data_IF_296148873581
#
_entry.id   IF_296148873581
#
_cell.length_a   1.000
_cell.length_b   1.000
_cell.length_c   1.000
_cell.angle_alpha   90.00
_cell.angle_beta   90.00
_cell.angle_gamma   90.00
#
_symmetry.space_group_name_H-M   'P 1'
#
loop_
_entity.id
_entity.type
_entity.pdbx_description
1 polymer ?
#
# COMPACT_ATOMS: atom_id res chain seq x y z
N UNK A 1 34.81 7.35 20.97
CA UNK A 1 34.23 6.28 21.02
C UNK A 1 35.26 5.23 20.13
N UNK A 2 36.42 4.85 20.48
CA UNK A 2 37.24 4.05 19.40
C UNK A 2 36.68 2.38 19.77
N UNK A 3 35.94 1.97 18.46
CA UNK A 3 35.77 0.09 18.00
C UNK A 3 36.65 0.14 17.38
N UNK A 4 37.27 -0.61 17.93
CA UNK A 4 38.97 -1.90 17.83
C UNK A 4 38.52 -3.07 17.91
N UNK A 5 38.45 -3.90 16.28
CA UNK A 5 38.25 -5.75 16.38
C UNK A 5 37.17 -6.36 16.35
N UNK A 6 36.92 -6.38 14.94
CA UNK A 6 35.86 -7.40 14.83
C UNK A 6 36.76 -8.81 14.77
N UNK A 7 35.94 -9.42 15.28
CA UNK A 7 36.81 -11.49 15.31
C UNK A 7 35.89 -11.86 15.13
N UNK A 8 35.61 -12.79 13.87
CA UNK A 8 34.62 -13.92 13.23
C UNK A 8 34.71 -14.87 13.96
N UNK A 9 33.95 -15.47 15.27
CA UNK A 9 33.63 -16.84 15.57
C UNK A 9 32.84 -17.53 15.02
N UNK A 10 32.93 -18.77 14.32
CA UNK A 10 32.30 -19.90 14.09
C UNK A 10 31.42 -20.49 14.98
N UNK A 11 30.15 -20.73 15.38
CA UNK A 11 29.26 -21.44 16.32
C UNK A 11 28.19 -21.91 15.32
N UNK A 12 27.43 -23.22 15.52
CA UNK A 12 26.47 -23.64 14.37
C UNK A 12 26.04 -23.48 13.24
N UNK A 13 27.56 -23.33 12.59
CA UNK A 13 27.10 -23.11 10.92
C UNK A 13 26.61 -21.94 10.77
N UNK A 14 26.69 -20.93 11.30
CA UNK A 14 26.24 -19.40 11.42
C UNK A 14 27.64 -18.64 11.72
N UNK A 15 28.05 -17.43 10.79
CA UNK A 15 28.67 -16.61 11.44
C UNK A 15 28.11 -15.17 11.95
N UNK A 16 28.41 -15.35 13.32
CA UNK A 16 28.22 -13.93 14.04
C UNK A 16 29.06 -13.28 13.84
N UNK A 17 28.95 -11.93 14.23
CA UNK A 17 29.16 -10.67 14.21
C UNK A 17 29.34 -9.81 15.98
N UNK A 18 29.87 -9.79 16.58
CA UNK A 18 30.15 -8.98 17.96
C UNK A 18 30.61 -8.26 18.41
N UNK A 19 30.69 -7.06 18.78
CA UNK A 19 31.12 -6.28 19.30
C UNK A 19 30.97 -5.86 20.98
N UNK A 20 32.37 -6.15 21.29
CA UNK A 20 32.80 -5.91 22.81
C UNK A 20 32.17 -4.06 23.62
N UNK A 21 31.35 -4.14 24.27
CA UNK A 21 30.80 -3.15 24.73
C UNK A 21 31.43 -2.99 26.57
N UNK A 22 31.97 -2.16 27.16
CA UNK A 22 32.31 -2.03 28.68
C UNK A 22 31.56 -0.77 29.36
N UNK A 23 30.74 -1.26 30.33
CA UNK A 23 30.46 0.02 30.63
C UNK A 23 30.89 -0.21 32.43
N UNK A 24 30.50 1.39 33.42
CA UNK A 24 31.24 1.02 34.65
C UNK A 24 29.44 1.26 35.38
N UNK A 25 29.62 -0.17 36.59
CA UNK A 25 28.71 0.32 37.71
C UNK A 25 27.06 0.50 37.37
N UNK A 26 26.19 -0.19 37.94
CA UNK A 26 24.97 -0.24 39.03
C UNK A 26 24.33 -1.67 39.02
N UNK A 27 24.05 -2.23 40.64
CA UNK A 27 23.40 -3.62 40.92
C UNK A 27 22.25 -3.22 40.46
N UNK A 28 21.60 -4.57 40.07
CA UNK A 28 20.25 -4.16 39.33
C UNK A 28 19.74 -5.39 40.44
N UNK A 29 17.98 -5.54 40.83
CA UNK A 29 17.72 -6.79 41.40
C UNK A 29 17.10 -7.91 40.71
N UNK A 30 16.95 -8.96 41.02
CA UNK A 30 16.77 -10.27 40.29
C UNK A 30 15.23 -10.53 39.87
N UNK A 31 15.06 -10.05 38.41
CA UNK A 31 13.75 -10.63 38.02
C UNK A 31 13.57 -11.47 37.43
N UNK A 32 12.82 -12.71 37.49
CA UNK A 32 12.59 -13.74 36.44
C UNK A 32 12.18 -13.47 35.47
N UNK A 33 12.90 -13.79 34.35
CA UNK A 33 12.77 -13.29 32.83
C UNK A 33 11.98 -14.51 31.70
N UNK A 34 11.01 -14.59 31.74
CA UNK A 34 9.95 -15.48 30.33
C UNK A 34 10.96 -14.93 29.17
N UNK A 35 11.53 -15.86 28.37
CA UNK A 35 12.48 -15.29 26.81
C UNK A 35 11.42 -15.48 26.07
N UNK A 36 11.54 -15.02 24.97
CA UNK A 36 10.45 -15.03 23.62
C UNK A 36 11.79 -15.90 22.58
N UNK A 37 11.41 -16.93 21.59
CA UNK A 37 12.33 -17.49 20.89
C UNK A 37 12.38 -16.59 20.11
N UNK A 38 13.78 -15.83 19.97
CA UNK A 38 14.38 -14.83 18.57
C UNK A 38 14.67 -13.36 19.43
N UNK A 39 15.09 -13.36 20.15
CA UNK A 39 15.66 -12.29 20.34
C UNK A 39 17.55 -12.41 20.52
N UNK A 40 18.09 -10.85 20.14
CA UNK A 40 19.70 -11.07 19.89
C UNK A 40 19.54 -11.21 21.79
N UNK A 41 20.38 -12.27 21.78
CA UNK A 41 21.23 -12.27 22.92
C UNK A 41 22.93 -11.70 23.25
N UNK A 42 22.88 -11.35 23.88
CA UNK A 42 24.04 -10.10 24.26
C UNK A 42 24.83 -10.93 25.18
N UNK A 43 26.65 -11.07 24.97
CA UNK A 43 26.94 -11.38 25.98
C UNK A 43 27.75 -10.13 26.88
N UNK A 44 27.57 -10.26 28.07
CA UNK A 44 28.04 -8.54 28.79
C UNK A 44 29.09 -9.40 29.38
N UNK A 45 30.73 -8.64 29.91
CA UNK A 45 31.22 -9.43 30.61
C UNK A 45 31.41 -8.21 31.47
N UNK A 46 31.55 -8.65 32.87
CA UNK A 46 31.42 -7.85 34.29
C UNK A 46 32.82 -7.45 34.11
N UNK A 47 32.96 -6.61 35.25
CA UNK A 47 34.24 -5.66 35.45
C UNK A 47 35.26 -6.57 36.19
N UNK A 48 34.87 -8.01 36.53
CA UNK A 48 35.70 -8.94 37.47
C UNK A 48 36.06 -10.38 36.66
N UNK A 49 35.33 -10.11 35.15
CA UNK A 49 35.51 -11.01 33.85
C UNK A 49 34.70 -12.28 33.97
N UNK A 50 33.55 -12.03 34.48
CA UNK A 50 32.38 -13.37 34.72
C UNK A 50 31.33 -12.87 33.41
N UNK A 51 30.76 -13.74 33.08
CA UNK A 51 30.11 -13.44 31.43
C UNK A 51 28.83 -13.93 31.82
N UNK A 52 27.73 -12.81 31.60
CA UNK A 52 26.44 -13.05 32.08
C UNK A 52 25.91 -12.85 30.44
N UNK A 53 24.77 -13.70 30.30
CA UNK A 53 24.44 -13.32 28.82
C UNK A 53 22.18 -13.18 29.19
N UNK A 54 22.12 -12.21 28.93
CA UNK A 54 21.04 -11.12 28.28
C UNK A 54 20.22 -10.74 27.36
N UNK A 55 19.06 -10.82 27.49
CA UNK A 55 18.27 -10.73 26.59
C UNK A 55 17.12 -9.56 26.45
N UNK A 56 17.97 -8.36 25.94
CA UNK A 56 16.79 -7.50 26.24
C UNK A 56 15.90 -7.59 25.35
N UNK A 57 14.63 -7.31 26.16
CA UNK A 57 13.34 -7.19 25.75
C UNK A 57 12.81 -6.10 26.08
N UNK A 58 12.45 -5.23 25.13
CA UNK A 58 11.32 -3.91 25.71
C UNK A 58 10.60 -4.20 26.14
N UNK A 59 10.60 -3.46 27.84
CA UNK A 59 9.29 -2.68 28.34
C UNK A 59 9.28 -2.00 28.99
N UNK A 60 7.66 -1.91 28.18
CA UNK A 60 6.99 -0.47 28.85
C UNK A 60 6.66 -0.56 29.97
N UNK A 61 6.86 0.20 31.38
CA UNK A 61 6.42 0.23 32.42
C UNK A 61 5.87 1.17 32.44
N UNK A 62 3.95 1.25 32.78
CA UNK A 62 3.00 2.28 32.15
C UNK A 62 2.79 2.91 33.57
N UNK A 63 3.53 2.33 34.66
CA UNK A 63 3.20 3.30 35.90
C UNK A 63 3.99 4.54 36.41
N UNK A 64 5.01 4.61 35.67
CA UNK A 64 6.88 5.63 36.11
C UNK A 64 7.04 6.27 35.10
N UNK A 65 6.45 6.03 33.53
CA UNK A 65 6.61 6.77 32.63
C UNK A 65 8.55 6.61 32.19
N UNK A 66 8.87 5.51 32.19
CA UNK A 66 10.51 5.41 32.16
C UNK A 66 10.61 4.62 31.13
N UNK A 67 11.67 4.76 30.03
CA UNK A 67 11.67 4.14 28.85
C UNK A 67 13.09 3.91 28.99
N UNK A 68 13.69 2.62 28.50
CA UNK A 68 14.77 2.47 28.44
C UNK A 68 14.76 1.99 26.74
N UNK A 69 15.77 2.69 26.26
CA UNK A 69 16.61 2.61 25.20
C UNK A 69 16.86 1.59 24.27
N UNK A 70 17.19 1.40 22.95
CA UNK A 70 17.91 0.35 22.57
C UNK A 70 19.53 0.15 23.07
N UNK A 71 19.97 1.42 23.87
CA UNK A 71 20.92 1.16 24.21
C UNK A 71 21.73 1.44 25.82
N UNK A 72 20.13 0.65 26.17
CA UNK A 72 20.02 0.35 27.77
C UNK A 72 20.31 1.47 28.77
N UNK A 73 19.83 2.88 28.35
CA UNK A 73 19.92 4.12 28.77
C UNK A 73 18.82 4.33 29.52
N UNK A 74 18.48 4.46 30.81
CA UNK A 74 17.52 4.90 31.16
C UNK A 74 17.51 6.09 31.13
N UNK A 75 16.27 6.81 30.56
CA UNK A 75 16.39 8.33 30.65
C UNK A 75 14.48 8.15 31.14
N UNK A 76 14.60 9.82 32.11
CA UNK A 76 13.28 9.48 32.98
C UNK A 76 12.71 11.17 32.34
N UNK A 77 11.89 11.33 31.88
CA UNK A 77 11.13 12.34 31.76
C UNK A 77 10.32 12.63 32.79
N UNK A 78 10.77 14.17 33.57
CA UNK A 78 9.13 14.85 34.04
C UNK A 78 7.93 14.78 33.51
N UNK A 79 6.84 14.52 33.55
CA UNK A 79 5.47 14.18 33.33
C UNK A 79 5.07 15.72 33.70
N UNK A 80 5.25 17.11 32.56
CA UNK A 80 4.57 18.22 32.86
C UNK A 80 3.75 17.90 31.74
N UNK A 81 2.38 17.73 32.50
CA UNK A 81 1.31 17.65 31.50
C UNK A 81 0.51 18.89 31.49
N UNK A 82 1.23 20.44 30.83
CA UNK A 82 0.31 21.77 30.49
C UNK A 82 -0.82 21.34 29.45
N UNK A 83 -1.80 20.89 30.11
CA UNK A 83 -3.48 21.30 29.41
C UNK A 83 -3.53 23.02 29.07
N UNK A 84 -3.63 23.10 27.94
CA UNK A 84 -4.28 24.85 27.33
C UNK A 84 -5.66 25.02 27.90
N UNK A 85 -6.55 25.31 29.10
CA UNK A 85 -8.03 25.57 29.50
C UNK A 85 -8.14 26.09 27.71
N UNK A 86 -9.14 25.42 27.19
CA UNK A 86 -10.09 26.34 26.27
C UNK A 86 -11.25 25.64 26.33
N UNK A 87 -12.33 26.13 27.31
CA UNK A 87 -13.24 25.37 28.37
C UNK A 87 -14.55 25.39 27.19
N UNK A 88 -14.98 24.54 27.08
CA UNK A 88 -16.94 24.19 27.27
C UNK A 88 -17.36 23.27 27.91
N UNK A 89 -18.75 23.98 28.43
CA UNK A 89 -19.27 24.03 29.61
C UNK A 89 -19.93 22.50 29.88
N UNK A 90 -19.77 22.28 31.56
CA UNK A 90 -20.10 20.72 32.09
C UNK A 90 -21.89 21.09 32.28
N UNK A 91 -22.41 19.78 31.96
CA UNK A 91 -23.80 19.53 31.99
C UNK A 91 -23.68 17.72 32.40
N UNK A 92 -23.50 18.39 33.88
CA UNK A 92 -24.09 16.52 34.39
C UNK A 92 -25.38 16.88 34.46
N UNK A 93 -26.79 16.11 34.12
CA UNK A 93 -27.26 15.64 34.63
C UNK A 93 -28.71 16.24 33.89
N UNK A 94 -29.73 15.62 33.08
CA UNK A 94 -31.31 15.05 33.21
C UNK A 94 -30.83 13.50 32.06
N UNK A 95 -32.14 13.01 32.82
CA UNK A 95 -32.36 11.95 32.41
C UNK A 95 -33.57 11.36 31.35
N UNK A 96 -33.65 11.78 30.61
CA UNK A 96 -34.42 11.19 29.31
C UNK A 96 -34.55 12.25 28.44
N UNK A 97 -34.42 12.29 27.57
CA UNK A 97 -34.46 13.05 26.05
C UNK A 97 -33.78 12.78 24.65
N UNK A 98 -34.34 12.11 24.18
CA UNK A 98 -34.40 11.97 22.36
C UNK A 98 -33.68 12.54 21.71
N UNK A 99 -32.58 12.46 21.14
CA UNK A 99 -31.47 13.60 20.31
C UNK A 99 -32.03 13.06 18.81
N UNK A 100 -32.63 13.80 18.17
CA UNK A 100 -32.70 13.81 16.89
C UNK A 100 -31.56 14.42 15.91
N UNK A 101 -30.80 13.91 15.24
CA UNK A 101 -29.49 14.67 14.35
C UNK A 101 -29.79 14.72 13.30
N UNK A 102 -30.59 15.85 12.85
CA UNK A 102 -30.18 15.84 11.32
C UNK A 102 -29.34 16.92 11.19
N UNK A 103 -28.35 16.75 9.99
CA UNK A 103 -27.42 17.42 9.47
C UNK A 103 -27.97 18.97 8.77
N UNK A 104 -27.57 20.58 8.87
CA UNK A 104 -27.51 21.09 8.24
C UNK A 104 -28.07 21.34 6.88
N UNK A 105 -29.51 21.50 6.63
CA UNK A 105 -29.98 21.68 5.37
C UNK A 105 -30.17 23.26 5.24
N UNK A 106 -29.95 23.67 3.66
CA UNK A 106 -30.45 25.17 3.39
C UNK A 106 -31.83 25.63 3.65
N UNK A 107 -31.62 26.96 4.15
CA UNK A 107 -32.88 27.56 4.21
C UNK A 107 -33.17 28.27 2.65
N UNK A 108 -34.31 27.88 2.01
CA UNK A 108 -34.88 28.82 0.91
C UNK A 108 -35.13 30.24 1.94
N UNK A 109 -35.67 31.02 0.88
CA UNK A 109 -36.70 32.68 1.88
C UNK A 109 -37.50 32.28 0.85
N UNK A 110 -38.20 32.67 2.21
CA UNK A 110 -39.78 32.55 2.36
C UNK A 110 -40.54 33.79 1.88
N UNK A 111 -41.17 33.86 0.66
CA UNK A 111 -42.70 34.29 0.50
C UNK A 111 -42.25 35.91 1.52
N UNK A 112 -42.23 37.37 0.63
CA UNK A 112 -42.73 38.44 0.79
C UNK A 112 -44.07 38.87 1.24
N UNK A 113 -44.50 39.66 2.14
CA UNK A 113 -45.64 39.88 2.68
C UNK A 113 -45.86 40.80 1.83
N UNK A 114 -47.26 41.47 1.30
CA UNK A 114 -47.90 42.32 0.82
C UNK A 114 -47.77 43.71 1.81
N UNK A 115 -47.03 44.79 1.49
CA UNK A 115 -47.18 46.32 2.29
C UNK A 115 -47.78 47.15 1.37
N UNK A 116 -48.34 48.16 1.71
CA UNK A 116 -49.36 49.30 1.01
C UNK A 116 -48.52 50.40 1.25
N UNK A 117 -48.39 51.02 -0.36
CA UNK A 117 -48.66 52.28 -0.08
C UNK A 117 -47.73 53.81 0.19
N UNK A 118 -47.17 54.23 -0.57
CA UNK A 118 -46.74 55.84 -0.10
C UNK A 118 -46.24 56.50 -1.09
N UNK A 119 -46.74 57.22 -2.10
CA UNK A 119 -46.44 58.51 -2.93
C UNK A 119 -45.23 59.43 -1.86
N UNK A 120 -44.38 59.83 -2.68
CA UNK A 120 -43.54 61.27 -2.49
C UNK A 120 -42.47 61.06 -3.45
N UNK A 121 -42.65 62.31 -3.97
CA UNK A 121 -41.47 62.69 -4.94
C UNK A 121 -40.07 62.58 -4.44
N UNK A 122 -39.23 62.16 -5.94
CA UNK A 122 -37.94 61.75 -5.67
C UNK A 122 -37.06 61.71 -7.37
N UNK A 123 -35.78 62.56 -7.51
CA UNK A 123 -35.64 62.91 -8.53
C UNK A 123 -34.70 61.77 -9.34
N UNK A 124 -34.46 61.84 -10.32
CA UNK A 124 -33.77 60.96 -11.01
C UNK A 124 -32.31 61.14 -10.91
N UNK A 125 -32.37 59.51 -9.97
CA UNK A 125 -31.40 59.19 -9.71
C UNK A 125 -30.81 57.49 -11.09
N UNK A 126 -29.71 57.94 -11.29
CA UNK A 126 -29.46 56.52 -12.20
C UNK A 126 -29.29 55.44 -11.48
N UNK A 127 -30.13 54.58 -12.44
CA UNK A 127 -30.59 52.96 -12.31
C UNK A 127 -28.98 52.42 -11.08
N UNK A 128 -29.36 52.05 -10.41
CA UNK A 128 -28.29 51.28 -9.39
C UNK A 128 -27.12 50.55 -10.35
N UNK A 129 -25.76 50.32 -10.11
CA UNK A 129 -24.89 49.60 -11.09
C UNK A 129 -25.28 48.24 -10.71
N UNK A 130 -25.97 46.66 -12.16
CA UNK A 130 -25.84 45.74 -11.85
C UNK A 130 -25.03 45.33 -10.49
N UNK A 131 -25.75 44.16 -9.75
CA UNK A 131 -24.88 44.18 -8.90
C UNK A 131 -23.33 43.39 -9.82
N UNK A 132 -22.54 43.12 -9.13
CA UNK A 132 -21.13 42.19 -9.63
C UNK A 132 -21.55 40.74 -9.58
N UNK A 133 -21.16 40.19 -10.56
CA UNK A 133 -21.57 39.17 -11.17
C UNK A 133 -20.93 37.96 -9.92
N UNK A 134 -21.61 37.40 -9.62
CA UNK A 134 -21.48 36.48 -8.05
C UNK A 134 -19.92 35.97 -8.96
N UNK A 135 -18.81 36.34 -7.53
CA UNK A 135 -17.47 35.56 -7.87
C UNK A 135 -17.46 33.95 -8.07
N UNK A 136 -17.13 33.61 -9.11
CA UNK A 136 -17.10 32.45 -9.60
C UNK A 136 -16.44 31.59 -8.78
N UNK A 137 -16.50 30.74 -8.00
CA UNK A 137 -15.98 29.26 -6.95
C UNK A 137 -16.03 28.43 -8.00
N UNK A 138 -14.43 27.80 -7.89
CA UNK A 138 -13.99 27.08 -9.03
C UNK A 138 -14.55 25.56 -7.83
N UNK A 139 -14.51 24.60 -8.32
CA UNK A 139 -14.84 23.22 -7.94
C UNK A 139 -13.72 23.10 -6.50
N UNK A 140 -12.96 23.58 -6.90
CA UNK A 140 -12.00 23.18 -5.53
C UNK A 140 -11.87 24.36 -4.33
N UNK A 141 -13.50 24.97 -4.20
CA UNK A 141 -13.78 26.35 -3.25
C UNK A 141 -13.12 27.74 -3.31
N UNK A 142 -12.48 27.35 -4.76
CA UNK A 142 -11.04 29.25 -4.57
C UNK A 142 -11.96 29.89 -5.46
N UNK A 143 -12.55 30.93 -4.98
CA UNK A 143 -13.12 32.46 -5.22
C UNK A 143 -12.32 32.53 -6.35
N UNK A 144 -12.51 32.63 -8.12
CA UNK A 144 -11.74 33.41 -9.25
C UNK A 144 -10.56 31.85 -9.72
N UNK A 145 -11.24 30.62 -8.99
CA UNK A 145 -10.11 29.50 -9.18
C UNK A 145 -10.04 29.03 -11.18
N UNK A 146 -9.11 28.32 -11.14
CA UNK A 146 -9.05 28.08 -12.36
C UNK A 146 -9.60 26.56 -12.54
N UNK A 147 -10.06 25.85 -10.95
CA UNK A 147 -10.48 24.53 -11.19
C UNK A 147 -11.61 23.77 -11.75
N UNK A 148 -11.59 22.86 -12.71
CA UNK A 148 -12.84 22.26 -13.32
C UNK A 148 -13.34 21.29 -12.64
N UNK A 149 -14.68 20.62 -12.86
CA UNK A 149 -15.36 19.63 -12.14
C UNK A 149 -14.97 17.99 -13.72
N UNK A 150 -14.26 17.10 -13.26
CA UNK A 150 -13.67 16.33 -14.06
C UNK A 150 -14.54 15.02 -13.10
N UNK A 151 -14.38 13.51 -14.29
CA UNK A 151 -14.94 12.17 -13.65
C UNK A 151 -13.93 12.06 -12.16
N UNK A 152 -12.37 12.37 -12.41
CA UNK A 152 -11.80 11.90 -10.92
C UNK A 152 -11.93 13.29 -10.16
N UNK A 153 -13.29 13.92 -9.84
CA UNK A 153 -13.26 15.37 -8.96
C UNK A 153 -12.54 16.30 -9.81
N UNK A 154 -12.07 17.75 -8.95
CA UNK A 154 -11.60 18.85 -9.42
C UNK A 154 -10.28 18.69 -9.94
N UNK A 155 -9.98 18.91 -11.22
CA UNK A 155 -8.63 19.04 -11.61
C UNK A 155 -8.60 20.47 -12.02
N UNK A 156 -6.88 21.13 -12.30
CA UNK A 156 -6.74 22.44 -12.52
C UNK A 156 -6.74 23.21 -11.17
N UNK A 157 -6.05 24.79 -11.73
CA UNK A 157 -6.29 26.09 -10.54
C UNK A 157 -5.54 25.22 -9.36
N UNK A 158 -5.86 24.98 -8.06
CA UNK A 158 -5.23 24.60 -7.03
C UNK A 158 -5.19 23.36 -6.55
N UNK A 159 -5.80 22.77 -7.20
CA UNK A 159 -5.92 21.21 -6.68
C UNK A 159 -4.82 20.23 -7.32
N UNK A 160 -3.86 20.87 -8.09
CA UNK A 160 -2.63 20.19 -7.71
C UNK A 160 -2.60 19.30 -8.75
N UNK A 161 -4.17 18.72 -9.62
CA UNK A 161 -4.35 17.63 -10.58
C UNK A 161 -4.39 18.36 -11.94
N UNK A 162 -3.33 18.18 -13.02
CA UNK A 162 -3.72 18.61 -14.54
C UNK A 162 -4.34 18.26 -15.17
N UNK A 163 -4.75 16.69 -14.65
CA UNK A 163 -5.38 15.55 -15.72
C UNK A 163 -5.86 14.50 -14.89
N UNK A 164 -7.28 13.62 -15.15
CA UNK A 164 -7.58 13.00 -14.38
C UNK A 164 -6.64 11.60 -15.26
N UNK A 165 -6.28 10.99 -13.56
CA UNK A 165 -5.52 9.24 -14.16
C UNK A 165 -6.25 8.76 -14.76
N UNK A 166 -5.77 7.98 -15.86
CA UNK A 166 -6.91 7.11 -16.28
C UNK A 166 -7.17 6.20 -16.07
N UNK A 167 -9.17 6.17 -16.37
CA UNK A 167 -9.54 5.17 -15.83
C UNK A 167 -8.95 3.61 -16.38
N UNK A 168 -9.16 2.88 -15.06
CA UNK A 168 -8.20 1.45 -14.75
C UNK A 168 -9.12 0.05 -16.31
N UNK A 169 -10.24 0.58 -16.70
CA UNK A 169 -10.43 0.15 -18.18
C UNK A 169 -10.08 0.60 -18.84
N UNK A 170 -9.60 1.78 -19.17
CA UNK A 170 -8.84 2.43 -20.30
C UNK A 170 -7.46 2.15 -20.46
N UNK A 171 -7.18 1.79 -19.24
CA UNK A 171 -5.81 1.63 -18.98
C UNK A 171 -4.97 0.17 -19.28
N UNK A 172 -6.17 -1.18 -19.26
CA UNK A 172 -6.40 -2.21 -19.89
C UNK A 172 -6.42 -2.17 -20.76
N UNK A 173 -7.34 -2.19 -22.26
CA UNK A 173 -7.70 -1.23 -22.99
C UNK A 173 -7.10 -0.98 -24.44
N UNK A 174 -6.13 -0.21 -23.61
CA UNK A 174 -5.22 1.12 -24.14
C UNK A 174 -3.81 0.13 -24.39
N UNK A 175 -3.60 -0.67 -23.42
CA UNK A 175 -2.35 -1.76 -23.05
C UNK A 175 -2.41 -2.71 -24.51
N UNK A 176 -3.45 -3.47 -24.24
CA UNK A 176 -3.33 -4.44 -25.35
C UNK A 176 -3.82 -4.43 -26.78
N UNK A 177 -4.57 -3.51 -26.75
CA UNK A 177 -5.46 -2.97 -27.94
C UNK A 177 -4.26 -2.13 -29.01
N UNK A 178 -3.39 -1.68 -28.39
CA UNK A 178 -2.30 -0.87 -29.43
C UNK A 178 -1.25 -1.55 -29.98
N UNK A 179 -1.48 -1.53 -31.28
CA UNK A 179 -1.19 -2.02 -32.59
C UNK A 179 0.86 -2.49 -32.41
N UNK A 180 1.38 -1.23 -31.48
CA UNK A 180 2.58 -1.24 -31.17
C UNK A 180 2.97 -2.68 -30.76
N UNK A 181 1.58 -3.32 -29.35
CA UNK A 181 1.83 -4.43 -29.03
C UNK A 181 1.28 -5.32 -29.34
N UNK A 182 0.72 -6.00 -30.47
CA UNK A 182 0.58 -6.99 -30.97
C UNK A 182 1.25 -8.39 -31.17
N UNK A 183 2.74 -8.15 -30.85
CA UNK A 183 3.55 -9.14 -30.56
C UNK A 183 3.55 -9.37 -29.21
N UNK A 184 3.61 -8.47 -28.39
CA UNK A 184 3.34 -8.74 -27.03
C UNK A 184 1.88 -9.67 -26.72
N UNK A 185 1.14 -9.04 -26.92
CA UNK A 185 -0.20 -9.30 -26.64
C UNK A 185 -0.24 -11.01 -27.06
N UNK A 186 0.78 -11.74 -27.79
CA UNK A 186 0.92 -12.89 -29.08
C UNK A 186 1.07 -13.64 -28.31
N UNK A 187 2.61 -13.15 -27.24
CA UNK A 187 3.56 -13.90 -26.50
C UNK A 187 2.62 -13.93 -24.56
N UNK A 188 1.94 -13.12 -24.71
CA UNK A 188 1.27 -13.22 -23.73
C UNK A 188 0.31 -14.30 -23.08
N UNK A 189 -0.50 -14.24 -24.83
CA UNK A 189 -1.49 -15.61 -24.68
C UNK A 189 -0.82 -16.44 -24.63
N UNK A 190 0.50 -16.89 -25.38
CA UNK A 190 1.13 -18.19 -25.50
C UNK A 190 1.42 -18.67 -24.04
N UNK A 191 1.98 -17.90 -23.31
CA UNK A 191 1.72 -18.39 -21.81
C UNK A 191 0.73 -19.00 -20.68
N UNK A 192 -0.49 -18.04 -21.35
CA UNK A 192 -2.02 -19.31 -20.88
C UNK A 192 -1.74 -20.30 -21.51
N UNK A 193 -1.36 -20.82 -22.56
CA UNK A 193 -1.35 -21.86 -23.11
C UNK A 193 -1.60 -23.10 -22.17
N UNK A 194 -2.54 -24.42 -22.30
CA UNK A 194 -1.70 -25.72 -21.28
C UNK A 194 -0.53 -25.97 -20.92
N UNK A 195 -0.13 -25.80 -22.53
CA UNK A 195 1.36 -26.33 -22.87
C UNK A 195 2.32 -25.39 -22.12
N UNK A 196 1.93 -24.28 -21.87
CA UNK A 196 2.92 -23.68 -20.93
C UNK A 196 2.87 -24.00 -19.61
N UNK A 197 1.25 -23.46 -19.18
CA UNK A 197 0.85 -23.52 -17.98
C UNK A 197 1.42 -25.14 -17.21
N UNK A 198 1.85 -26.14 -18.12
CA UNK A 198 2.26 -27.29 -17.23
C UNK A 198 3.28 -27.87 -17.49
N UNK A 199 4.26 -26.72 -17.80
CA UNK A 199 5.42 -27.00 -17.37
C UNK A 199 6.08 -26.75 -16.05
N UNK A 200 6.64 -27.51 -15.29
CA UNK A 200 6.78 -27.32 -14.08
C UNK A 200 7.61 -26.19 -13.67
N UNK A 201 7.90 -25.10 -14.04
CA UNK A 201 8.41 -23.84 -13.66
C UNK A 201 7.12 -22.87 -13.95
N UNK A 202 7.79 -21.43 -14.03
CA UNK A 202 6.83 -20.04 -14.40
C UNK A 202 7.73 -19.84 -15.52
N UNK A 203 6.73 -19.07 -16.42
CA UNK A 203 7.75 -17.92 -17.52
C UNK A 203 6.81 -16.78 -17.20
N UNK A 204 7.36 -15.73 -18.04
CA UNK A 204 7.57 -14.51 -18.13
C UNK A 204 7.72 -13.53 -19.38
N UNK A 205 7.17 -12.62 -19.91
CA UNK A 205 7.13 -12.08 -21.00
C UNK A 205 7.05 -10.25 -20.82
N UNK A 206 7.87 -9.62 -21.10
CA UNK A 206 7.55 -8.21 -20.17
C UNK A 206 7.88 -7.35 -21.83
N UNK A 207 7.20 -6.27 -21.96
CA UNK A 207 7.52 -5.27 -22.71
C UNK A 207 8.19 -4.11 -22.12
N UNK A 208 9.65 -3.69 -22.60
CA UNK A 208 10.53 -2.73 -22.10
C UNK A 208 10.25 -1.55 -22.96
N UNK A 209 10.19 -0.58 -22.01
CA UNK A 209 10.41 0.72 -23.05
C UNK A 209 11.85 1.00 -22.90
N UNK A 210 12.47 1.35 -24.21
CA UNK A 210 13.98 1.80 -24.33
C UNK A 210 14.92 0.69 -24.31
N UNK A 211 14.59 -0.57 -24.20
CA UNK A 211 14.79 -2.10 -24.91
C UNK A 211 15.05 -2.12 -26.62
N UNK A 212 16.31 -2.74 -26.92
CA UNK A 212 15.98 -3.21 -28.16
C UNK A 212 16.62 -5.10 -28.33
N UNK A 213 15.88 -5.99 -28.36
CA UNK A 213 14.55 -5.69 -28.42
C UNK A 213 13.84 -5.67 -27.35
N UNK A 214 12.51 -4.66 -27.87
CA UNK A 214 11.77 -4.58 -26.52
C UNK A 214 10.91 -5.51 -25.78
N UNK A 215 10.31 -6.81 -26.30
CA UNK A 215 10.12 -7.90 -25.77
C UNK A 215 10.94 -8.36 -25.68
N UNK A 216 11.04 -8.83 -23.84
CA UNK A 216 11.80 -9.93 -23.02
C UNK A 216 10.91 -11.06 -22.24
N UNK A 217 11.48 -12.11 -22.93
CA UNK A 217 10.78 -13.50 -22.17
C UNK A 217 12.34 -14.20 -21.13
N UNK A 218 11.54 -14.42 -20.29
CA UNK A 218 12.45 -15.21 -19.00
C UNK A 218 11.12 -16.73 -18.39
N UNK A 219 12.06 -17.63 -17.68
CA UNK A 219 11.43 -18.62 -17.19
C UNK A 219 12.36 -18.77 -15.46
N UNK A 220 11.96 -19.57 -15.26
CA UNK A 220 11.64 -19.82 -13.65
C UNK A 220 12.89 -21.83 -14.27
N UNK A 221 13.48 -21.98 -12.86
CA UNK A 221 13.72 -23.17 -12.89
C UNK A 221 13.06 -24.28 -12.79
N UNK A 222 13.31 -25.41 -13.28
CA UNK A 222 12.38 -26.54 -13.08
C UNK A 222 12.06 -26.59 -11.47
N UNK A 223 10.89 -27.46 -11.64
CA UNK A 223 10.20 -27.24 -10.22
C UNK A 223 10.33 -26.43 -9.47
N UNK A 224 9.98 -24.82 -10.13
CA UNK A 224 10.45 -24.17 -8.88
C UNK A 224 9.05 -22.69 -9.75
N UNK A 225 8.31 -22.70 -8.55
CA UNK A 225 7.06 -21.90 -8.50
C UNK A 225 7.48 -20.48 -8.81
N UNK A 226 8.47 -19.76 -9.53
CA UNK A 226 8.67 -18.45 -9.92
C UNK A 226 9.62 -18.05 -10.55
N UNK A 227 9.62 -16.85 -11.54
CA UNK A 227 10.33 -16.08 -12.48
C UNK A 227 10.74 -15.23 -11.75
N UNK A 228 12.08 -14.79 -12.21
CA UNK A 228 13.04 -13.76 -12.03
C UNK A 228 12.57 -12.52 -12.71
N UNK A 229 11.88 -11.83 -12.31
CA UNK A 229 11.42 -9.88 -13.02
C UNK A 229 12.97 -8.88 -12.78
N UNK A 230 14.01 -9.34 -13.59
CA UNK A 230 15.63 -8.51 -13.01
C UNK A 230 14.92 -6.86 -13.10
N UNK A 231 16.10 -6.09 -12.56
CA UNK A 231 16.17 -4.59 -12.31
C UNK A 231 16.65 -4.23 -14.07
N UNK A 232 15.77 -3.06 -14.27
CA UNK A 232 15.91 -2.42 -15.74
C UNK A 232 17.70 -1.75 -16.02
N UNK A 233 18.39 -1.77 -17.04
CA UNK A 233 19.25 -0.85 -17.52
C UNK A 233 18.70 0.50 -16.90
N UNK A 234 19.63 1.59 -16.76
CA UNK A 234 19.08 3.29 -16.64
C UNK A 234 18.64 3.51 -18.13
N UNK A 235 17.19 4.16 -18.15
CA UNK A 235 16.40 4.84 -19.21
C UNK A 235 15.34 4.03 -19.68
N UNK A 236 15.62 2.59 -19.07
CA UNK A 236 14.38 1.56 -19.22
C UNK A 236 13.57 1.29 -18.40
N UNK A 237 12.33 1.37 -18.62
CA UNK A 237 11.09 0.75 -18.41
C UNK A 237 10.11 -0.05 -18.53
N UNK A 238 9.52 -0.84 -17.42
CA UNK A 238 8.22 -2.10 -17.52
C UNK A 238 6.70 -1.40 -18.18
N UNK A 239 6.64 -1.53 -19.70
CA UNK A 239 5.24 -1.39 -19.47
C UNK A 239 4.31 -1.71 -19.70
N UNK A 240 4.40 -3.37 -19.55
CA UNK A 240 3.52 -4.42 -18.90
C UNK A 240 4.93 -5.77 -19.26
N UNK A 241 3.74 -6.33 -17.85
CA UNK A 241 4.39 -7.52 -18.14
C UNK A 241 3.40 -8.90 -17.80
N UNK A 242 3.26 -9.68 -17.82
CA UNK A 242 3.01 -11.10 -18.27
C UNK A 242 3.74 -12.01 -17.30
N UNK A 243 3.11 -13.15 -16.37
CA UNK A 243 3.83 -13.79 -15.68
C UNK A 243 3.07 -14.88 -15.48
N UNK A 244 2.99 -16.47 -15.73
CA UNK A 244 1.91 -17.77 -15.44
C UNK A 244 2.64 -18.29 -13.91
N UNK A 245 1.62 -18.04 -13.28
CA UNK A 245 1.48 -19.52 -12.16
C UNK A 245 1.44 -21.34 -12.42
N UNK A 246 2.25 -21.51 -13.06
CA UNK A 246 2.10 -23.34 -13.71
C UNK A 246 1.95 -24.13 -13.05
N UNK A 247 2.07 -25.49 -13.19
CA UNK A 247 1.56 -26.68 -12.69
C UNK A 247 2.74 -27.19 -11.73
N UNK A 248 3.43 -26.77 -10.68
CA UNK A 248 4.70 -26.88 -10.03
C UNK A 248 4.16 -28.05 -9.04
N UNK A 249 4.68 -28.99 -8.44
CA UNK A 249 4.93 -29.65 -6.87
C UNK A 249 4.36 -28.89 -5.96
N UNK A 250 3.84 -29.03 -5.07
CA UNK A 250 2.85 -27.93 -3.87
C UNK A 250 2.02 -27.12 -4.63
N UNK A 251 1.52 -26.84 -5.90
CA UNK A 251 0.53 -26.05 -5.91
C UNK A 251 1.39 -24.61 -6.33
N UNK A 252 0.25 -23.59 -7.48
CA UNK A 252 0.42 -22.21 -7.19
C UNK A 252 -0.57 -21.25 -6.82
N UNK A 253 -0.49 -19.84 -6.71
CA UNK A 253 -1.68 -19.70 -6.85
C UNK A 253 -2.74 -19.14 -7.53
N UNK A 254 -3.89 -19.06 -7.35
CA UNK A 254 -4.43 -18.74 -8.57
C UNK A 254 -4.85 -17.03 -8.93
N UNK A 255 -4.23 -16.57 -8.23
CA UNK A 255 -3.94 -15.15 -7.91
C UNK A 255 -2.79 -14.39 -7.76
N UNK A 256 -2.66 -13.11 -8.20
CA UNK A 256 -0.79 -12.28 -7.44
C UNK A 256 -0.78 -12.72 -6.49
N UNK A 257 0.74 -13.12 -6.50
CA UNK A 257 0.93 -13.66 -5.22
C UNK A 257 1.65 -12.63 -4.43
N UNK A 258 2.25 -12.49 -2.77
CA UNK A 258 2.48 -11.51 -1.95
C UNK A 258 3.95 -11.28 -2.93
N UNK A 259 4.38 -12.00 -3.29
CA UNK A 259 6.03 -11.68 -4.30
C UNK A 259 5.71 -10.87 -5.35
N UNK A 260 4.68 -11.23 -6.38
CA UNK A 260 4.42 -10.53 -7.36
C UNK A 260 4.34 -9.04 -7.05
N UNK A 261 3.56 -8.53 -6.12
CA UNK A 261 3.07 -7.43 -5.84
C UNK A 261 4.26 -6.60 -5.11
N UNK A 262 4.92 -7.13 -3.61
CA UNK A 262 6.34 -7.16 -3.47
C UNK A 262 7.13 -6.06 -4.82
N UNK A 263 7.44 -7.30 -5.67
CA UNK A 263 8.36 -6.95 -6.89
C UNK A 263 7.79 -5.89 -7.73
N UNK A 264 6.38 -5.74 -8.09
CA UNK A 264 5.77 -4.62 -8.43
C UNK A 264 6.13 -3.53 -7.77
N UNK A 265 5.63 -3.21 -6.27
CA UNK A 265 5.95 -1.90 -5.95
C UNK A 265 7.53 -2.05 -5.83
N UNK A 266 8.81 -2.86 -5.99
CA UNK A 266 10.28 -2.40 -5.92
C UNK A 266 9.96 -1.70 -7.39
N UNK A 267 9.58 -2.23 -8.19
CA UNK A 267 9.57 -1.56 -9.82
C UNK A 267 9.24 -0.29 -9.93
N UNK A 268 8.13 0.03 -9.15
CA UNK A 268 7.53 1.36 -9.31
C UNK A 268 8.18 2.31 -8.38
N UNK A 269 8.73 1.92 -7.21
CA UNK A 269 9.64 2.48 -6.57
C UNK A 269 11.19 3.26 -7.62
N UNK A 270 11.74 2.31 -7.92
CA UNK A 270 13.10 2.71 -8.28
C UNK A 270 12.60 3.06 -9.98
N UNK A 271 11.21 3.58 -10.07
CA UNK A 271 11.34 4.26 -11.93
C UNK A 271 11.25 3.49 -12.85
N UNK A 272 11.58 1.87 -12.37
CA UNK A 272 11.00 1.04 -13.58
C UNK A 272 9.76 0.72 -13.93
N UNK A 273 8.78 1.18 -13.41
CA UNK A 273 7.54 1.08 -14.65
C UNK A 273 6.92 2.69 -14.22
N UNK A 274 6.31 2.75 -15.41
CA UNK A 274 5.06 4.22 -14.86
C UNK A 274 3.76 3.58 -14.06
N UNK A 275 3.65 4.12 -12.93
CA UNK A 275 2.31 3.12 -12.52
C UNK A 275 0.80 3.62 -13.10
N UNK A 276 1.42 5.10 -14.08
CA UNK A 276 -0.34 5.22 -14.33
C UNK A 276 -0.20 4.68 -15.86
N UNK A 277 0.38 3.89 -16.50
CA UNK A 277 0.21 3.34 -17.99
C UNK A 277 0.60 1.72 -17.73
N UNK A 278 1.31 1.37 -16.40
CA UNK A 278 1.54 -0.30 -16.46
C UNK A 278 0.44 -1.00 -16.02
N UNK A 279 0.48 -2.07 -17.19
CA UNK A 279 -0.51 -3.08 -16.64
C UNK A 279 0.37 -5.10 -16.58
N UNK A 280 -0.12 -5.61 -15.01
CA UNK A 280 0.30 -6.72 -15.51
C UNK A 280 -0.62 -7.73 -15.52
N UNK A 281 -0.54 -9.03 -16.06
CA UNK A 281 -1.11 -10.01 -16.77
C UNK A 281 -0.89 -11.43 -15.63
N UNK A 282 -1.50 -12.13 -15.25
CA UNK A 282 -1.66 -13.83 -14.65
C UNK A 282 -2.51 -14.77 -15.13
N UNK A 283 -1.62 -15.29 -15.91
CA UNK A 283 -2.43 -16.25 -16.71
C UNK A 283 -2.11 -17.84 -15.34
N UNK A 284 -2.99 -19.01 -14.55
CA UNK A 284 -2.70 -19.26 -14.33
C UNK A 284 -2.89 -21.09 -14.51
N UNK A 285 -2.39 -22.10 -14.15
CA UNK A 285 -2.95 -23.47 -14.16
C UNK A 285 -4.34 -23.89 -14.05
N UNK A 286 -4.27 -23.49 -12.43
CA UNK A 286 -5.98 -23.11 -12.40
C UNK A 286 -7.03 -22.44 -13.41
N UNK A 287 -6.96 -22.07 -14.61
CA UNK A 287 -7.53 -21.60 -14.98
C UNK A 287 -8.05 -20.35 -14.97
N UNK A 288 -7.50 -19.48 -14.32
CA UNK A 288 -7.90 -18.09 -14.11
C UNK A 288 -6.82 -17.21 -14.70
N UNK A 289 -7.28 -15.87 -15.68
CA UNK A 289 -6.65 -15.10 -16.05
C UNK A 289 -6.79 -14.00 -15.42
N UNK A 290 -5.80 -13.42 -15.11
CA UNK A 290 -6.20 -11.53 -14.21
C UNK A 290 -5.06 -10.53 -15.07
N UNK A 291 -5.85 -9.24 -15.00
CA UNK A 291 -4.68 -8.27 -15.29
C UNK A 291 -4.85 -7.44 -13.62
N UNK A 292 -4.22 -6.62 -14.10
CA UNK A 292 -3.72 -5.78 -12.34
C UNK A 292 -3.38 -4.37 -12.98
N UNK A 293 -3.68 -3.52 -12.78
CA UNK A 293 -3.41 -2.08 -12.58
C UNK A 293 -2.87 -1.20 -11.60
N UNK A 294 -2.03 -0.45 -11.19
CA UNK A 294 -1.71 0.02 -10.27
C UNK A 294 -2.70 1.77 -10.83
N UNK A 295 -3.70 1.52 -9.07
CA UNK A 295 -4.18 3.19 -9.11
C UNK A 295 -3.75 3.79 -8.38
N UNK A 296 -3.28 3.98 -7.92
CA UNK A 296 -2.52 4.66 -6.82
C UNK A 296 -1.12 3.90 -6.36
N UNK A 297 0.13 4.85 -6.55
CA UNK A 297 1.46 4.62 -6.76
C UNK A 297 1.83 4.36 -5.16
N UNK A 298 1.57 5.36 -4.43
CA UNK A 298 2.28 6.32 -3.00
C UNK A 298 1.47 4.99 -2.46
N UNK A 299 0.18 4.64 -2.59
CA UNK A 299 -0.59 3.34 -1.43
C UNK A 299 0.53 2.12 -1.75
N UNK A 300 0.14 1.51 -2.75
CA UNK A 300 1.54 0.17 -3.27
C UNK A 300 2.76 -0.08 -2.36
N UNK A 301 3.53 1.54 -2.77
CA UNK A 301 5.08 1.72 -2.33
C UNK A 301 4.94 2.00 -0.86
N UNK A 302 4.23 2.65 -0.22
CA UNK A 302 3.69 2.45 1.76
C UNK A 302 3.20 1.35 2.23
N UNK A 303 3.20 0.31 1.27
CA UNK A 303 2.49 -0.93 2.18
C UNK A 303 4.00 -1.57 1.80
N UNK A 304 4.52 -1.19 1.02
CA UNK A 304 5.47 -2.24 1.01
C UNK A 304 6.93 -1.72 1.14
N UNK A 305 6.87 -0.42 1.96
CA UNK A 305 8.15 0.89 2.05
C UNK A 305 9.01 0.04 2.83
N UNK A 306 8.99 -0.82 3.82
CA UNK A 306 9.94 -1.36 4.43
C UNK A 306 11.14 -2.49 3.59
N UNK A 307 10.86 -3.16 2.43
CA UNK A 307 10.97 -3.86 1.41
C UNK A 307 11.96 -3.07 0.13
N UNK A 308 11.11 -1.46 0.02
CA UNK A 308 11.76 -0.70 -1.18
C UNK A 308 13.07 0.24 -0.54
N UNK A 309 13.16 0.19 0.57
CA UNK A 309 13.75 0.40 1.78
C UNK A 309 14.75 -0.53 2.44
N UNK A 310 15.24 -1.46 1.97
CA UNK A 310 15.59 -2.40 2.82
C UNK A 310 17.48 -2.11 2.67
N UNK A 311 18.01 -1.84 4.03
CA UNK A 311 19.61 -1.42 3.86
C UNK A 311 19.46 -0.10 4.07
N UNK A 312 18.35 0.73 4.15
CA UNK A 312 18.60 2.51 4.33
C UNK A 312 17.98 2.64 5.52
N UNK A 313 17.13 2.04 6.82
CA UNK A 313 17.42 2.51 8.48
C UNK A 313 17.62 3.59 8.40
N UNK A 314 19.03 3.80 8.06
CA UNK A 314 19.92 5.07 8.36
C UNK A 314 19.74 6.89 7.90
N UNK A 315 18.55 6.47 6.59
CA UNK A 315 18.26 7.43 6.26
C UNK A 315 17.34 8.14 5.73
N UNK A 316 16.22 7.13 6.01
CA UNK A 316 14.42 7.28 5.66
C UNK A 316 14.03 7.85 7.00
N UNK A 317 12.42 7.77 7.19
CA UNK A 317 11.20 7.92 8.15
C UNK A 317 11.65 5.94 9.26
N UNK A 318 12.56 5.98 9.84
CA UNK A 318 12.50 4.73 10.50
C UNK A 318 11.21 4.28 11.07
N UNK A 319 10.66 5.24 11.46
CA UNK A 319 9.03 4.57 12.29
C UNK A 319 8.21 4.28 11.19
N UNK A 320 7.95 4.95 9.85
CA UNK A 320 7.24 4.29 8.41
C UNK A 320 7.89 3.27 8.22
N UNK A 321 9.07 3.22 7.83
CA UNK A 321 9.85 1.57 8.06
C UNK A 321 9.40 0.41 8.73
N UNK A 322 9.45 0.47 10.08
CA UNK A 322 8.62 -0.24 11.29
C UNK A 322 7.36 -0.27 11.08
N UNK A 323 6.62 0.43 10.91
CA UNK A 323 5.01 0.83 10.73
C UNK A 323 4.72 -0.57 9.51
N UNK A 324 5.02 0.05 8.47
CA UNK A 324 4.93 -0.69 7.56
C UNK A 324 5.73 -2.58 6.82
N UNK A 325 6.89 -2.42 7.65
CA UNK A 325 7.46 -3.98 7.76
C UNK A 325 6.03 -4.66 8.86
N UNK A 326 5.58 -4.08 9.97
CA UNK A 326 4.70 -4.73 11.02
C UNK A 326 3.21 -4.85 10.14
N UNK A 327 2.75 -4.05 9.65
CA UNK A 327 1.71 -3.71 8.69
C UNK A 327 1.41 -5.06 7.12
N UNK A 328 2.51 -5.27 7.03
CA UNK A 328 2.71 -5.93 5.65
C UNK A 328 2.65 -7.46 6.11
N UNK A 329 3.56 -7.61 7.25
CA UNK A 329 3.83 -8.88 7.95
C UNK A 329 2.57 -9.44 8.77
N UNK A 330 2.07 -8.60 9.15
CA UNK A 330 0.58 -8.98 9.81
C UNK A 330 -0.27 -9.10 8.52
N UNK A 331 -0.91 -8.65 7.65
CA UNK A 331 -1.28 -8.76 6.42
C UNK A 331 -0.96 -10.07 5.75
N UNK A 332 0.46 -10.38 5.17
CA UNK A 332 1.04 -11.37 4.69
C UNK A 332 0.51 -12.87 5.11
N UNK A 333 0.99 -12.84 6.38
CA UNK A 333 0.55 -13.67 7.31
C UNK A 333 -0.70 -14.29 7.08
N UNK A 334 -1.45 -13.20 7.86
CA UNK A 334 -3.05 -13.98 7.65
C UNK A 334 -3.76 -14.37 6.06
N UNK A 335 -3.26 -13.53 4.96
CA UNK A 335 -3.40 -13.69 4.25
C UNK A 335 -2.66 -15.27 3.53
N UNK A 336 -1.19 -15.57 3.21
CA UNK A 336 -0.67 -16.56 2.51
C UNK A 336 0.42 -16.48 3.62
N UNK A 337 0.80 -16.34 4.77
CA UNK A 337 2.01 -17.45 5.58
C UNK A 337 0.88 -17.62 6.50
N UNK A 338 0.36 -17.43 6.87
CA UNK A 338 -0.05 -18.53 8.21
C UNK A 338 0.08 -19.65 8.65
N UNK A 339 0.95 -19.86 9.63
CA UNK A 339 2.09 -21.17 9.57
C UNK A 339 1.18 -22.42 9.47
N UNK A 340 -0.43 -22.34 9.65
CA UNK A 340 -1.23 -23.23 9.96
C UNK A 340 -2.52 -23.48 9.04
N UNK A 341 -2.64 -21.78 8.77
CA UNK A 341 -4.08 -21.75 7.70
C UNK A 341 -4.09 -20.53 7.23
N UNK A 342 -3.24 -20.34 6.08
CA UNK A 342 -3.60 -18.79 5.53
C UNK A 342 -5.01 -19.11 4.80
N UNK A 343 -5.40 -17.64 4.45
CA UNK A 343 -6.35 -17.27 3.64
C UNK A 343 -6.62 -17.90 2.21
N UNK A 344 -5.30 -17.74 1.30
CA UNK A 344 -4.94 -17.88 0.49
C UNK A 344 -4.04 -18.86 0.35
N UNK A 345 -3.80 -19.83 -0.57
CA UNK A 345 -3.45 -21.34 -0.64
C UNK A 345 -3.06 -21.78 -1.96
N UNK A 346 -1.30 -21.98 -2.40
CA UNK A 346 -0.94 -22.51 -3.54
C UNK A 346 -1.75 -23.61 -3.59
N UNK A 347 -2.52 -24.89 -2.81
CA UNK A 347 -3.70 -25.85 -2.84
C UNK A 347 -5.10 -25.57 -3.34
N UNK A 348 -5.11 -24.21 -2.74
CA UNK A 348 -6.92 -24.49 -3.30
C UNK A 348 -7.42 -24.47 -4.38
N UNK A 349 -8.53 -25.25 -4.54
CA UNK A 349 -9.12 -25.45 -5.88
C UNK A 349 -10.49 -24.55 -5.75
N UNK A 350 -10.85 -23.77 -4.73
CA UNK A 350 -12.38 -22.90 -4.79
C UNK A 350 -11.53 -21.35 -5.58
N UNK A 351 -11.32 -21.33 -6.99
CA UNK A 351 -10.74 -20.03 -7.49
C UNK A 351 -11.72 -19.09 -6.86
N UNK A 352 -12.99 -19.06 -6.82
CA UNK A 352 -14.03 -18.34 -6.43
C UNK A 352 -13.62 -17.62 -4.75
N UNK A 353 -13.19 -18.73 -4.00
CA UNK A 353 -13.05 -18.20 -2.56
C UNK A 353 -11.74 -17.31 -2.51
N UNK A 354 -11.13 -17.92 -3.68
CA UNK A 354 -9.09 -17.52 -3.53
C UNK A 354 -9.47 -16.07 -3.99
N UNK A 355 -9.59 -15.57 -5.10
CA UNK A 355 -10.23 -14.34 -5.18
C UNK A 355 -11.19 -13.36 -4.77
N UNK A 356 -12.22 -14.04 -3.79
CA UNK A 356 -12.91 -13.40 -2.24
C UNK A 356 -11.91 -12.58 -1.92
N UNK A 357 -10.80 -13.86 -1.65
CA UNK A 357 -9.79 -13.63 0.01
C UNK A 357 -8.75 -12.57 -0.80
N UNK A 358 -8.65 -12.98 -2.09
CA UNK A 358 -7.38 -12.11 -2.57
C UNK A 358 -8.01 -10.33 -2.42
N UNK A 359 -9.10 -10.16 -2.79
CA UNK A 359 -9.93 -9.04 -2.89
C UNK A 359 -10.28 -8.24 -1.44
N UNK A 360 -10.39 -9.36 -0.29
CA UNK A 360 -10.32 -9.05 0.73
C UNK A 360 -8.56 -8.26 1.40
N UNK A 361 -7.86 -9.15 0.99
CA UNK A 361 -6.11 -8.08 1.18
C UNK A 361 -5.74 -7.32 0.49
N UNK A 362 -6.18 -7.20 -0.69
CA UNK A 362 -6.57 -5.60 -1.50
C UNK A 362 -6.44 -4.66 -0.70
N UNK A 363 -7.97 -4.53 -0.08
CA UNK A 363 -8.37 -3.94 0.83
C UNK A 363 -8.38 -3.43 1.90
N UNK A 364 -7.93 -4.24 2.56
CA UNK A 364 -7.20 -4.07 3.95
C UNK A 364 -6.07 -4.22 4.06
N UNK A 365 -4.77 -3.90 3.04
CA UNK A 365 -4.08 -3.64 2.58
C UNK A 365 -3.83 -2.25 2.16
N UNK A 366 -4.96 -2.06 1.58
CA UNK A 366 -4.98 -0.59 0.84
C UNK A 366 -4.14 -0.21 0.11
N UNK A 367 -4.01 -1.39 -0.93
CA UNK A 367 -2.79 -1.66 -1.79
C UNK A 367 -2.86 -0.40 -3.23
N UNK A 368 -3.82 -0.08 -3.30
CA UNK A 368 -4.10 0.91 -3.92
C UNK A 368 -3.45 0.34 -5.68
N UNK A 369 -4.36 -0.87 -6.20
CA UNK A 369 -4.10 -1.61 -7.23
C UNK A 369 -5.82 -1.95 -7.48
N UNK A 370 -5.85 -1.71 -9.17
CA UNK A 370 -7.55 -2.58 -9.19
C UNK A 370 -7.24 -4.06 -10.28
N UNK A 371 -8.02 -5.32 -10.06
CA UNK A 371 -7.82 -6.34 -10.57
C UNK A 371 -9.12 -6.46 -11.43
N UNK A 372 -8.75 -6.81 -12.93
CA UNK A 372 -9.58 -7.69 -13.80
C UNK A 372 -9.90 -8.99 -13.98
N UNK A 373 -11.00 -9.62 -13.82
CA UNK A 373 -10.92 -10.91 -14.93
C UNK A 373 -10.92 -10.79 -16.03
N UNK A 374 -9.89 -11.28 -17.00
CA UNK A 374 -9.64 -11.61 -18.54
C UNK A 374 -10.07 -12.84 -18.77
N UNK A 375 -10.27 -12.75 -20.49
CA UNK A 375 -10.21 -14.08 -20.57
C UNK A 375 -8.75 -14.73 -21.61
N UNK A 376 -8.83 -15.81 -22.00
CA UNK A 376 -7.09 -16.17 -22.66
C UNK A 376 -6.71 -15.38 -23.99
N UNK A 377 -7.87 -14.65 -24.49
CA UNK A 377 -7.59 -14.22 -25.65
C UNK A 377 -6.86 -12.66 -25.49
N UNK A 378 -7.07 -11.95 -23.81
CA UNK A 378 -6.86 -10.89 -23.48
C UNK A 378 -7.72 -9.98 -24.02
N UNK A 379 -8.27 -10.14 -24.79
CA UNK A 379 -9.33 -8.90 -25.75
C UNK A 379 -10.75 -8.52 -24.82
N UNK A 380 -11.33 -9.08 -23.43
CA UNK A 380 -12.28 -8.98 -22.63
C UNK A 380 -11.78 -8.55 -21.05
N UNK A 381 -12.33 -7.61 -20.37
CA UNK A 381 -11.92 -7.21 -19.31
C UNK A 381 -13.20 -6.82 -18.24
N UNK A 382 -13.22 -7.35 -16.98
CA UNK A 382 -14.53 -7.47 -16.34
C UNK A 382 -13.49 -7.02 -15.26
N UNK A 383 -13.84 -5.60 -14.66
CA UNK A 383 -13.25 -5.35 -13.06
C UNK A 383 -13.89 -5.73 -12.11
N UNK A 384 -12.66 -6.74 -11.41
CA UNK A 384 -13.90 -7.00 -10.09
C UNK A 384 -13.46 -6.36 -8.42
N UNK A 385 -14.30 -6.46 -8.10
CA UNK A 385 -14.04 -5.51 -6.44
C UNK A 385 -15.37 -5.93 -5.65
N UNK A 386 -14.78 -5.93 -4.41
CA UNK A 386 -15.60 -6.05 -3.23
C UNK A 386 -16.23 -5.04 -2.48
N UNK A 387 -18.04 -6.25 -2.68
CA UNK A 387 -18.59 -4.97 -2.21
C UNK A 387 -19.25 -4.96 -0.72
N UNK A 388 -19.56 -4.17 -0.23
CA UNK A 388 -19.83 -3.59 0.99
C UNK A 388 -20.72 -4.87 2.09
N UNK A 389 -21.14 -5.75 1.11
CA UNK A 389 -22.13 -6.86 1.73
C UNK A 389 -20.95 -7.74 1.48
N UNK A 390 -20.37 -7.92 0.86
CA UNK A 390 -19.20 -8.93 1.07
C UNK A 390 -19.41 -9.75 -0.78
N UNK A 391 -20.10 -9.53 -1.54
CA UNK A 391 -20.02 -9.94 -2.92
C UNK A 391 -18.97 -9.36 -3.87
N UNK A 392 -18.60 -9.81 -4.84
CA UNK A 392 -17.53 -10.08 -6.12
C UNK A 392 -18.60 -8.72 -7.23
N UNK A 393 -18.67 -7.57 -7.38
CA UNK A 393 -18.90 -6.56 -8.12
C UNK A 393 -17.91 -7.53 -9.23
N UNK A 394 -19.02 -7.54 -10.39
CA UNK A 394 -18.27 -7.79 -11.82
C UNK A 394 -18.55 -6.61 -12.72
N UNK A 395 -17.67 -5.49 -13.24
CA UNK A 395 -17.93 -4.75 -14.03
C UNK A 395 -17.41 -4.38 -15.48
N UNK A 396 -17.99 -5.00 -16.69
CA UNK A 396 -17.69 -5.07 -17.41
C UNK A 396 -16.79 -3.81 -18.05
N UNK A 397 -15.80 -3.78 -18.66
CA UNK A 397 -14.98 -2.51 -19.64
C UNK A 397 -15.00 -2.38 -20.76
N UNK A 398 -16.48 -2.26 -21.27
CA UNK A 398 -16.94 -2.59 -22.82
C UNK A 398 -17.15 -0.49 -22.89
#
# INVERSE_FOLDING_TARGET
MLITGLSPVLKNNSIQFYSNVTYAQGEFPEVEVCADPGAPVYLMTNSDGSEVWETCSYQIDCNDGTVIDANCTQTTYPCEYNCPDEGLPDCAGVPGGTFDITPCGCMEPSSCESGTGGNNNGGGGNPPPPPPPPSQTDCAGVVGGTAIVAPCGCIGGTSGRAVCPPEPCDKVNNMINGTANANYKQKAKDLGTQQNLNLGYEKSVALIEGATPNIKEASGTTASASVQVPDLPSGQKYKTLTHTHSNVAGGTYSVFSFGDLQRLSMLSHSGQLDASEFVAFLPTYKGTNYALTITDKTKLEDFFYFMNNSGTASGGNITKWISSQQNAQKIGDKYYNHKTDPLIKQTDTDNANVLSKFLDFIKEANLGVTIFETNPNLDSFTKVEKQSNGDIARIPCN
#
